data_IF_843905221485
#
_entry.id   IF_843905221485
#
_cell.length_a   1.000
_cell.length_b   1.000
_cell.length_c   1.000
_cell.angle_alpha   90.00
_cell.angle_beta   90.00
_cell.angle_gamma   90.00
#
_symmetry.space_group_name_H-M   'P 1'
#
loop_
_entity.id
_entity.type
_entity.pdbx_description
1 polymer ?
#
# COMPACT_ATOMS: atom_id res chain seq x y z
N UNK A 1 -5.86 34.17 -9.58
CA UNK A 1 -5.00 33.88 -10.83
C UNK A 1 -3.91 33.38 -10.77
N UNK A 2 -2.92 33.44 -9.81
CA UNK A 2 -1.83 33.12 -9.14
C UNK A 2 -2.26 30.97 -8.89
N UNK A 3 -3.20 30.56 -8.56
CA UNK A 3 -3.36 29.04 -8.28
C UNK A 3 -4.19 28.84 -9.88
N UNK A 4 -4.10 29.22 -10.65
CA UNK A 4 -4.57 28.79 -11.93
C UNK A 4 -3.45 28.46 -12.56
N UNK A 5 -2.53 29.52 -12.91
CA UNK A 5 -1.03 29.07 -13.17
C UNK A 5 0.07 28.16 -12.94
N UNK A 6 -0.59 27.90 -10.94
CA UNK A 6 0.87 26.84 -10.65
C UNK A 6 -0.02 25.70 -10.86
N UNK A 7 -1.42 25.36 -11.18
CA UNK A 7 -2.02 24.27 -11.67
C UNK A 7 -1.56 23.73 -13.17
N UNK A 8 -1.74 25.27 -14.00
CA UNK A 8 -1.21 24.78 -15.26
C UNK A 8 0.22 24.44 -15.34
N UNK A 9 0.74 24.64 -14.79
CA UNK A 9 2.49 24.46 -15.00
C UNK A 9 2.56 22.90 -13.91
N UNK A 10 1.92 22.74 -13.52
CA UNK A 10 1.91 21.26 -12.81
C UNK A 10 1.26 20.32 -14.18
N UNK A 11 0.43 20.70 -14.49
CA UNK A 11 -0.18 19.84 -15.39
C UNK A 11 0.64 19.80 -17.08
N UNK A 12 1.75 21.10 -17.65
CA UNK A 12 2.52 21.13 -18.41
C UNK A 12 3.61 20.36 -17.84
N UNK A 13 4.22 20.20 -17.16
CA UNK A 13 5.55 19.54 -16.23
C UNK A 13 5.12 18.14 -16.27
N UNK A 14 3.43 17.65 -15.98
CA UNK A 14 3.46 16.12 -16.10
C UNK A 14 3.33 15.60 -17.40
N UNK A 15 2.74 16.86 -18.00
CA UNK A 15 2.98 16.37 -19.86
C UNK A 15 4.32 15.94 -20.27
N UNK A 16 5.22 17.08 -19.80
CA UNK A 16 6.63 16.88 -20.52
C UNK A 16 7.21 15.27 -19.89
N UNK A 17 6.90 14.86 -19.12
CA UNK A 17 7.04 13.79 -18.72
C UNK A 17 6.71 12.44 -19.23
N UNK A 18 5.34 12.59 -20.32
CA UNK A 18 4.98 11.71 -21.01
C UNK A 18 5.52 11.75 -22.68
N UNK A 19 6.53 12.46 -23.28
CA UNK A 19 6.65 13.26 -24.23
C UNK A 19 7.71 12.35 -24.62
N UNK A 20 8.46 11.78 -23.38
CA UNK A 20 10.00 11.31 -23.37
C UNK A 20 10.10 9.69 -24.02
N UNK A 21 8.58 8.97 -23.53
CA UNK A 21 8.51 7.96 -23.60
C UNK A 21 8.09 7.09 -25.15
N UNK A 22 8.55 7.41 -26.21
CA UNK A 22 8.55 7.05 -27.36
C UNK A 22 9.41 6.04 -28.10
N UNK A 23 10.53 5.66 -27.49
CA UNK A 23 11.39 4.86 -28.03
C UNK A 23 12.08 3.91 -27.12
N UNK A 24 11.28 3.74 -26.32
CA UNK A 24 11.48 2.77 -25.12
C UNK A 24 10.77 1.75 -24.08
N UNK A 25 11.48 0.48 -24.47
CA UNK A 25 10.69 -0.74 -23.72
C UNK A 25 10.37 0.19 -22.28
N UNK A 26 8.62 -0.05 -21.94
CA UNK A 26 8.27 0.15 -21.00
C UNK A 26 8.39 -0.63 -19.40
N UNK A 27 9.55 -0.15 -19.17
CA UNK A 27 10.77 -0.54 -18.01
C UNK A 27 10.33 -0.23 -16.54
N UNK A 28 9.27 0.97 -16.60
CA UNK A 28 9.01 1.66 -15.81
C UNK A 28 7.17 1.58 -15.85
N UNK A 29 7.01 2.33 -14.30
CA UNK A 29 5.38 2.31 -13.66
C UNK A 29 5.74 3.04 -12.76
N UNK A 30 4.38 3.99 -12.82
CA UNK A 30 3.90 4.26 -11.67
C UNK A 30 2.25 3.76 -11.38
N UNK A 31 1.99 3.59 -9.76
CA UNK A 31 0.44 3.12 -10.04
C UNK A 31 0.26 2.98 -8.73
N UNK A 32 -1.37 3.18 -8.68
CA UNK A 32 -1.85 3.25 -7.17
C UNK A 32 -2.26 1.69 -7.04
N UNK A 33 -2.35 1.10 -5.89
CA UNK A 33 -2.99 0.00 -5.70
C UNK A 33 -3.39 -0.14 -4.36
N UNK A 34 -5.17 -0.73 -4.04
CA UNK A 34 -5.74 -0.89 -3.25
C UNK A 34 -5.98 -2.13 -2.90
N UNK A 35 -5.42 -2.40 -1.44
CA UNK A 35 -5.23 -3.76 -1.13
C UNK A 35 -3.62 -4.31 -1.36
N UNK A 36 -3.11 -5.72 -1.70
CA UNK A 36 -1.72 -6.45 -1.90
C UNK A 36 -0.89 -5.65 -0.42
N UNK A 37 0.58 -5.37 -1.13
CA UNK A 37 1.19 -5.38 -0.34
C UNK A 37 1.60 -3.36 0.50
N UNK A 38 0.96 -2.93 -0.03
CA UNK A 38 0.65 -1.94 0.44
C UNK A 38 -0.23 -1.05 1.93
N UNK A 39 -1.21 -2.73 2.35
CA UNK A 39 -2.51 -2.41 2.68
C UNK A 39 -3.51 -1.83 2.32
N UNK A 40 -4.14 -0.67 3.22
CA UNK A 40 -5.03 -0.08 2.72
C UNK A 40 -5.22 -0.19 1.32
N UNK A 41 -4.19 1.12 0.77
CA UNK A 41 -3.36 1.83 -0.63
C UNK A 41 -1.92 1.92 -0.35
N UNK A 42 -1.71 2.42 -1.80
CA UNK A 42 -0.42 2.57 -1.27
C UNK A 42 -0.06 3.01 -3.18
N UNK A 43 0.73 4.19 -3.70
CA UNK A 43 1.41 4.62 -4.39
C UNK A 43 2.24 4.17 -4.62
N UNK A 44 2.77 3.31 -6.01
CA UNK A 44 4.06 2.62 -6.04
C UNK A 44 4.64 2.97 -7.24
N UNK A 45 5.82 2.61 -7.57
CA UNK A 45 6.99 2.82 -8.73
C UNK A 45 7.70 1.78 -8.71
N UNK A 46 7.99 1.04 -9.78
CA UNK A 46 8.08 -0.13 -10.35
C UNK A 46 9.40 0.37 -11.56
N UNK A 47 10.30 -0.37 -11.36
CA UNK A 47 11.13 -0.89 -12.17
C UNK A 47 12.25 -1.85 -12.72
N UNK A 48 12.32 -2.35 -13.37
CA UNK A 48 13.39 -3.35 -14.39
C UNK A 48 14.42 -2.98 -14.16
N UNK A 49 15.22 -4.23 -13.79
CA UNK A 49 16.87 -3.77 -13.23
C UNK A 49 17.52 -4.14 -15.05
N UNK A 50 16.82 -4.99 -15.67
CA UNK A 50 17.29 -4.83 -17.42
C UNK A 50 15.98 -3.57 -18.13
N UNK A 51 16.91 -2.44 -19.03
CA UNK A 51 16.22 -1.69 -19.51
C UNK A 51 15.95 -2.33 -20.92
N UNK A 52 16.25 -3.52 -21.26
CA UNK A 52 16.08 -3.98 -22.64
C UNK A 52 15.03 -4.97 -22.59
N UNK A 53 14.57 -5.45 -21.47
CA UNK A 53 13.54 -6.67 -21.02
C UNK A 53 12.68 -6.28 -20.07
N UNK A 54 11.41 -6.50 -20.52
CA UNK A 54 9.71 -5.94 -19.69
C UNK A 54 10.20 -7.58 -18.85
N UNK A 55 10.21 -8.56 -18.87
CA UNK A 55 10.18 -9.84 -18.49
C UNK A 55 11.32 -10.47 -17.53
N UNK A 56 12.40 -8.95 -16.77
CA UNK A 56 13.60 -8.89 -16.15
C UNK A 56 13.21 -8.95 -15.08
N UNK A 57 14.19 -9.22 -13.89
CA UNK A 57 13.79 -8.87 -12.84
C UNK A 57 13.44 -7.15 -12.15
N UNK A 58 13.29 -6.87 -11.39
CA UNK A 58 12.62 -5.38 -11.58
C UNK A 58 12.36 -5.39 -9.59
N UNK A 59 12.39 -3.95 -9.10
CA UNK A 59 12.01 -3.49 -7.97
C UNK A 59 10.99 -2.82 -7.88
N UNK A 60 10.11 -3.26 -7.18
CA UNK A 60 8.98 -2.14 -6.64
C UNK A 60 9.06 -1.59 -5.06
N UNK A 61 8.71 -0.08 -5.30
CA UNK A 61 9.27 0.67 -3.79
C UNK A 61 7.80 1.43 -4.06
N UNK A 62 7.09 1.33 -2.53
CA UNK A 62 6.22 2.64 -2.56
C UNK A 62 5.55 3.19 -0.76
N UNK A 63 4.57 3.92 -0.97
CA UNK A 63 4.33 4.70 0.00
C UNK A 63 2.52 4.61 0.07
N UNK A 64 1.79 4.35 1.31
CA UNK A 64 0.59 4.61 1.62
C UNK A 64 0.29 4.88 2.99
N UNK A 65 -0.82 5.28 3.50
CA UNK A 65 -1.33 5.61 4.47
C UNK A 65 -2.08 7.12 4.69
N UNK A 66 -2.94 6.81 5.39
CA UNK A 66 -4.30 7.79 5.98
C UNK A 66 -3.93 8.14 7.24
N UNK A 67 -4.33 9.59 8.00
CA UNK A 67 -4.62 10.26 9.10
C UNK A 67 -6.19 10.73 9.06
N UNK A 68 -7.00 10.49 10.23
CA UNK A 68 -7.57 11.07 10.29
C UNK A 68 -7.64 12.17 11.43
N UNK A 69 -9.14 13.09 11.54
CA UNK A 69 -9.29 14.50 12.55
C UNK A 69 -9.00 13.60 14.11
N UNK A 70 -9.38 12.51 14.26
CA UNK A 70 -9.77 12.01 15.41
C UNK A 70 -8.69 11.31 16.31
N UNK A 71 -7.51 11.19 15.24
CA UNK A 71 -5.31 11.19 16.04
C UNK A 71 -5.22 9.62 15.20
N UNK A 72 -6.34 8.46 14.00
CA UNK A 72 -5.84 7.76 13.88
C UNK A 72 -5.41 7.45 12.76
N UNK A 73 -3.51 7.34 12.40
CA UNK A 73 -2.96 7.19 11.85
C UNK A 73 -1.99 5.83 11.33
N UNK A 74 -2.18 6.12 9.82
CA UNK A 74 -1.60 4.57 9.36
C UNK A 74 -0.68 5.09 8.67
N UNK A 75 0.49 4.36 8.24
CA UNK A 75 1.53 4.41 7.41
C UNK A 75 1.84 3.21 6.64
N UNK A 76 2.33 3.07 5.77
CA UNK A 76 2.76 1.78 5.23
C UNK A 76 3.88 2.00 3.78
N UNK A 77 5.15 1.45 4.07
CA UNK A 77 6.13 1.74 2.87
C UNK A 77 6.57 -0.21 2.36
N UNK A 78 5.92 -0.45 1.56
CA UNK A 78 6.33 -1.65 0.31
C UNK A 78 7.31 -1.57 0.01
N UNK A 79 8.59 -2.87 0.19
CA UNK A 79 8.99 -2.37 -0.84
C UNK A 79 9.37 -4.34 -1.49
N UNK A 80 9.26 -4.41 -2.79
CA UNK A 80 9.39 -5.57 -3.26
C UNK A 80 10.49 -5.93 -4.33
N UNK A 81 11.21 -7.27 -4.61
CA UNK A 81 11.58 -7.32 -5.74
C UNK A 81 10.69 -8.63 -6.37
N UNK A 82 10.64 -8.27 -7.84
CA UNK A 82 9.47 -9.07 -8.56
C UNK A 82 10.33 -9.26 -9.61
N UNK A 83 9.55 -10.61 -10.46
CA UNK A 83 10.02 -11.10 -11.94
C UNK A 83 8.92 -11.28 -12.43
N UNK A 84 9.00 -10.90 -13.94
CA UNK A 84 7.80 -11.05 -15.00
C UNK A 84 8.05 -12.36 -16.23
N UNK A 85 7.02 -13.14 -15.85
CA UNK A 85 7.04 -13.63 -17.21
C UNK A 85 5.66 -14.05 -18.02
N UNK A 86 5.77 -13.88 -19.24
CA UNK A 86 5.12 -13.76 -20.53
C UNK A 86 5.65 -13.17 -21.19
N UNK A 87 4.49 -12.45 -22.43
CA UNK A 87 5.21 -12.11 -23.45
C UNK A 87 3.87 -10.71 -24.01
N UNK A 88 4.18 -10.04 -24.89
CA UNK A 88 3.70 -8.62 -25.58
C UNK A 88 2.92 -7.86 -24.46
N UNK A 89 1.49 -7.86 -24.11
CA UNK A 89 1.18 -7.06 -22.87
C UNK A 89 0.90 -7.72 -21.94
N UNK A 90 0.99 -9.45 -21.48
CA UNK A 90 0.40 -10.16 -20.75
C UNK A 90 1.79 -10.79 -20.17
N UNK A 91 1.09 -10.43 -18.63
CA UNK A 91 2.58 -10.72 -17.67
C UNK A 91 1.88 -11.57 -16.62
N UNK A 92 2.42 -12.73 -16.00
CA UNK A 92 2.28 -13.10 -14.79
C UNK A 92 3.71 -12.68 -13.77
N UNK A 93 3.10 -12.38 -12.64
CA UNK A 93 4.19 -11.52 -11.49
C UNK A 93 4.41 -12.21 -10.62
N UNK A 94 5.69 -13.09 -10.01
CA UNK A 94 6.07 -12.99 -8.86
C UNK A 94 6.82 -12.17 -8.17
N UNK A 95 6.81 -12.39 -7.08
CA UNK A 95 7.65 -11.49 -6.19
C UNK A 95 7.26 -11.55 -4.64
N UNK A 96 8.72 -10.76 -3.97
CA UNK A 96 8.87 -11.12 -2.21
C UNK A 96 9.16 -9.99 -1.96
N UNK A 97 9.28 -9.42 -0.84
CA UNK A 97 9.81 -8.53 -0.26
C UNK A 97 9.14 -8.16 1.24
N UNK A 98 9.24 -7.12 1.55
CA UNK A 98 8.43 -6.65 3.03
C UNK A 98 7.75 -5.23 3.08
N UNK A 99 6.96 -4.94 3.78
CA UNK A 99 6.47 -3.50 4.28
C UNK A 99 6.83 -3.29 5.65
N UNK A 100 6.96 -2.47 5.96
CA UNK A 100 7.08 -1.07 6.90
C UNK A 100 5.62 -0.75 7.59
N UNK A 101 5.36 -1.37 8.38
CA UNK A 101 3.76 -0.03 8.68
C UNK A 101 3.82 0.30 9.70
N UNK A 102 3.68 1.39 10.06
CA UNK A 102 3.60 2.14 11.01
C UNK A 102 2.25 2.99 11.38
N UNK A 103 1.43 2.93 12.66
CA UNK A 103 -0.03 3.28 13.39
C UNK A 103 0.38 3.82 14.48
N UNK A 104 -0.74 4.55 14.63
CA UNK A 104 -1.68 4.84 15.94
C UNK A 104 -2.97 4.46 15.64
N UNK A 105 -3.46 4.30 16.73
CA UNK A 105 -4.91 4.69 16.79
C UNK A 105 -5.44 4.95 18.31
N UNK A 106 -6.34 5.58 17.99
CA UNK A 106 -7.11 6.01 19.62
C UNK A 106 -7.56 5.19 20.34
N UNK A 107 -6.77 5.13 21.44
CA UNK A 107 -7.31 4.31 22.79
C UNK A 107 -8.43 4.91 23.47
N UNK A 108 -9.74 3.91 22.90
CA UNK A 108 -11.19 3.94 23.73
C UNK A 108 -10.98 3.38 25.10
N UNK A 109 -11.48 4.01 25.91
CA UNK A 109 -11.93 2.92 27.06
C UNK A 109 -12.92 3.06 27.82
N UNK A 110 -13.62 2.21 28.26
CA UNK A 110 -15.22 1.63 28.83
C UNK A 110 -14.91 0.74 30.04
N UNK A 111 -16.04 1.49 30.79
CA UNK A 111 -16.12 0.62 32.01
C UNK A 111 -16.80 -0.84 32.05
N UNK A 112 -16.08 -2.33 32.40
CA UNK A 112 -16.33 -3.27 32.58
C UNK A 112 -17.64 -3.26 33.58
N UNK A 113 -16.95 -3.24 34.67
CA UNK A 113 -17.44 -3.19 35.81
C UNK A 113 -18.25 -1.74 36.65
N UNK A 114 -19.02 -1.64 36.83
CA UNK A 114 -20.04 -0.37 37.39
C UNK A 114 -20.60 -0.30 38.71
N UNK A 115 -20.45 -0.13 39.67
CA UNK A 115 -21.69 0.24 40.64
C UNK A 115 -22.07 1.44 41.37
N UNK A 116 -23.09 1.69 41.19
CA UNK A 116 -24.15 2.70 42.16
C UNK A 116 -23.97 2.85 43.46
N UNK A 117 -23.40 4.16 44.03
CA UNK A 117 -23.39 3.99 45.11
C UNK A 117 -24.61 3.97 46.35
N UNK A 118 -24.43 3.97 47.75
CA UNK A 118 -26.27 4.50 48.31
C UNK A 118 -26.87 5.65 47.95
N UNK A 119 -25.92 7.00 47.31
CA UNK A 119 -25.91 7.81 47.21
C UNK A 119 -26.37 8.46 45.62
N UNK A 120 -26.54 7.02 44.86
CA UNK A 120 -26.67 7.22 43.28
C UNK A 120 -25.43 7.62 42.55
N UNK A 121 -24.49 7.72 43.11
CA UNK A 121 -23.64 8.01 42.07
C UNK A 121 -22.80 7.08 41.38
N UNK A 122 -22.23 6.75 40.05
CA UNK A 122 -21.95 5.91 39.29
C UNK A 122 -20.14 6.34 39.85
N UNK A 123 -20.05 4.99 39.92
CA UNK A 123 -18.44 4.43 40.09
C UNK A 123 -17.69 3.27 38.87
N UNK A 124 -17.15 3.62 38.00
CA UNK A 124 -16.57 2.74 37.41
C UNK A 124 -15.22 2.00 38.30
N UNK A 125 -15.53 0.39 38.77
CA UNK A 125 -14.58 -0.35 39.55
C UNK A 125 -13.41 -1.04 38.50
N UNK A 126 -13.73 -1.13 37.42
CA UNK A 126 -13.01 -1.35 36.38
C UNK A 126 -12.87 -1.15 34.87
N UNK A 127 -11.78 -0.42 34.42
CA UNK A 127 -11.73 0.07 33.31
C UNK A 127 -11.32 -0.57 32.46
N UNK A 128 -11.80 -0.77 30.93
CA UNK A 128 -10.92 -1.71 29.83
C UNK A 128 -10.45 -0.22 29.11
N UNK A 129 -9.18 -0.26 28.40
CA UNK A 129 -8.43 0.78 27.67
C UNK A 129 -7.87 -0.03 26.61
N UNK A 130 -8.49 -0.02 25.43
CA UNK A 130 -7.69 -0.29 24.49
C UNK A 130 -6.12 0.03 24.10
N UNK A 131 -5.52 -1.00 23.61
CA UNK A 131 -3.83 -0.15 22.88
C UNK A 131 -3.68 0.41 21.71
N UNK A 132 -3.06 1.82 22.23
CA UNK A 132 -3.14 2.52 20.80
C UNK A 132 -1.60 2.01 20.14
N UNK A 133 -1.45 0.50 19.92
CA UNK A 133 -0.41 0.18 19.46
C UNK A 133 -0.78 -1.14 18.28
N UNK A 134 -2.07 -1.37 18.28
CA UNK A 134 -2.78 -2.97 18.40
C UNK A 134 -3.94 -2.15 17.16
N UNK A 135 -4.01 -2.68 16.00
CA UNK A 135 -5.40 -2.46 14.58
C UNK A 135 -5.73 -3.80 14.50
N UNK A 136 -6.68 -3.82 14.23
CA UNK A 136 -7.81 -4.93 13.99
C UNK A 136 -8.75 -4.45 12.08
N UNK A 137 -8.18 -3.38 11.56
CA UNK A 137 -9.04 -2.87 10.18
C UNK A 137 -9.05 -3.85 9.30
N UNK A 138 -7.76 -4.28 9.06
CA UNK A 138 -7.91 -5.08 7.72
C UNK A 138 -7.07 -6.42 8.15
N UNK A 139 -6.21 -5.91 9.18
CA UNK A 139 -4.79 -7.29 9.65
C UNK A 139 -4.90 -7.15 11.58
N UNK A 140 -4.33 -8.36 12.01
CA UNK A 140 -4.88 -7.95 13.36
C UNK A 140 -3.11 -8.07 13.36
N UNK A 141 -2.55 -6.22 13.56
CA UNK A 141 -1.61 -6.78 14.08
C UNK A 141 -1.07 -5.64 15.14
N UNK A 142 -0.10 -6.21 16.44
CA UNK A 142 0.46 -5.70 17.48
C UNK A 142 1.83 -5.31 17.41
N UNK A 143 1.71 -4.05 17.73
CA UNK A 143 3.15 -3.01 17.64
C UNK A 143 3.05 -2.75 16.33
N UNK A 144 3.75 -1.19 17.03
CA UNK A 144 3.84 0.18 15.94
C UNK A 144 5.38 0.88 16.40
N UNK A 145 6.41 0.14 15.09
CA UNK A 145 6.51 0.28 14.16
C UNK A 145 6.56 -1.34 13.93
N UNK A 146 5.64 -1.98 12.85
CA UNK A 146 5.64 -3.40 12.67
C UNK A 146 6.66 -3.97 11.14
N UNK A 147 7.46 -4.74 10.81
CA UNK A 147 7.74 -5.45 9.62
C UNK A 147 6.86 -6.45 9.18
N UNK A 148 6.28 -6.52 7.94
CA UNK A 148 5.63 -7.21 7.38
C UNK A 148 6.59 -8.26 6.38
N UNK A 149 6.60 -9.55 5.97
CA UNK A 149 7.10 -10.29 4.63
C UNK A 149 5.51 -9.96 4.06
N UNK A 150 6.09 -10.00 2.59
CA UNK A 150 5.50 -9.62 1.51
C UNK A 150 4.84 -10.60 0.37
N UNK A 151 4.18 -11.47 0.16
CA UNK A 151 4.78 -11.81 -1.16
C UNK A 151 3.67 -11.47 -2.80
N UNK A 152 3.64 -11.87 -3.80
CA UNK A 152 2.69 -11.19 -4.66
C UNK A 152 2.89 -12.70 -5.86
N UNK A 153 1.89 -12.56 -6.39
CA UNK A 153 1.34 -13.91 -7.45
C UNK A 153 0.32 -13.20 -7.97
N UNK A 154 0.33 -12.84 -9.19
CA UNK A 154 -0.67 -12.27 -9.82
C UNK A 154 -0.49 -12.13 -11.49
N UNK A 155 -1.25 -11.45 -12.12
CA UNK A 155 -1.19 -11.00 -13.36
C UNK A 155 -1.31 -9.27 -13.71
N UNK A 156 -0.10 -8.93 -14.34
CA UNK A 156 0.10 -7.47 -14.97
C UNK A 156 -0.23 -7.13 -16.46
N UNK A 157 -1.05 -6.55 -17.01
CA UNK A 157 -0.81 -5.60 -17.87
C UNK A 157 0.18 -4.88 -18.53
N UNK A 158 1.05 -4.78 -19.51
CA UNK A 158 1.97 -3.50 -19.69
C UNK A 158 1.78 -3.43 -21.26
N UNK A 159 1.26 -2.22 -21.64
CA UNK A 159 1.36 -2.43 -22.91
C UNK A 159 2.65 -2.21 -23.58
N UNK A 160 2.55 -2.52 -25.29
CA UNK A 160 4.17 -2.62 -25.79
C UNK A 160 5.25 -1.47 -25.38
N UNK A 161 3.71 -0.43 -26.21
CA UNK A 161 4.33 0.89 -26.29
C UNK A 161 4.41 1.55 -24.45
N UNK A 162 3.76 0.96 -23.80
CA UNK A 162 3.65 1.69 -22.75
C UNK A 162 2.45 2.69 -22.68
N UNK A 163 1.86 2.86 -21.50
CA UNK A 163 0.46 3.20 -21.42
C UNK A 163 -0.17 3.08 -20.37
N UNK A 164 -1.78 2.50 -20.20
CA UNK A 164 -2.10 2.44 -18.97
C UNK A 164 -1.68 1.14 -18.79
N UNK A 165 -1.27 0.87 -17.57
CA UNK A 165 -1.05 -0.24 -16.67
C UNK A 165 -2.21 -1.04 -15.88
N UNK A 166 -2.55 -2.29 -15.56
CA UNK A 166 -2.88 -2.49 -14.75
C UNK A 166 -2.59 -4.13 -14.27
N UNK A 167 -2.83 -4.01 -12.69
CA UNK A 167 -2.73 -5.57 -12.30
C UNK A 167 -3.40 -6.03 -10.98
N UNK A 168 -3.28 -7.61 -10.69
CA UNK A 168 -3.96 -7.90 -9.68
C UNK A 168 -3.78 -8.99 -9.14
N UNK A 169 -3.34 -9.15 -7.95
CA UNK A 169 -2.38 -9.91 -7.49
C UNK A 169 -2.97 -10.82 -5.98
N UNK A 170 -2.57 -11.67 -5.68
CA UNK A 170 -2.63 -12.54 -4.26
C UNK A 170 -1.55 -12.04 -3.96
N UNK A 171 -1.54 -11.26 -2.25
CA UNK A 171 -0.40 -11.07 -1.81
C UNK A 171 -0.17 -11.62 -0.37
N UNK A 172 0.22 -12.79 -0.30
CA UNK A 172 0.35 -13.63 0.90
C UNK A 172 1.36 -12.28 2.00
N UNK A 173 0.56 -12.02 3.82
CA UNK A 173 1.13 -11.45 4.00
C UNK A 173 1.44 -12.26 5.52
N UNK A 174 2.98 -12.20 5.84
CA UNK A 174 3.17 -12.82 7.36
C UNK A 174 4.32 -12.04 8.44
N UNK A 175 4.08 -12.22 9.42
CA UNK A 175 4.88 -11.41 10.43
C UNK A 175 4.83 -12.30 11.96
N UNK A 176 4.99 -11.80 12.98
CA UNK A 176 5.19 -12.85 14.33
C UNK A 176 3.70 -12.75 14.64
N UNK A 177 2.90 -11.57 14.46
CA UNK A 177 1.07 -12.08 14.96
C UNK A 177 0.75 -12.84 13.83
N UNK A 178 0.85 -13.23 13.10
CA UNK A 178 0.07 -14.37 12.15
C UNK A 178 0.58 -14.17 10.28
N UNK A 179 -0.54 -15.07 9.53
CA UNK A 179 -0.01 -15.31 8.21
C UNK A 179 -1.41 -15.05 7.90
N UNK A 180 -1.52 -14.26 6.74
CA UNK A 180 -2.86 -13.86 5.61
C UNK A 180 -2.39 -14.11 4.18
N UNK A 181 -2.70 -15.22 3.66
CA UNK A 181 -2.83 -15.94 3.07
C UNK A 181 -3.32 -15.30 1.47
N UNK A 182 -4.89 -15.06 1.65
CA UNK A 182 -5.58 -14.80 0.47
C UNK A 182 -5.62 -13.48 0.97
N UNK A 183 -5.02 -12.50 1.00
CA UNK A 183 -4.70 -11.16 0.97
C UNK A 183 -4.49 -10.88 -0.65
N UNK A 184 -5.02 -9.83 -1.10
CA UNK A 184 -5.30 -9.52 -2.88
C UNK A 184 -4.87 -8.21 -2.83
N UNK A 185 -4.94 -7.46 -3.62
CA UNK A 185 -4.35 -6.19 -4.40
C UNK A 185 -4.82 -6.23 -5.65
N UNK A 186 -5.41 -4.73 -6.30
CA UNK A 186 -5.66 -4.60 -7.78
C UNK A 186 -5.12 -3.01 -7.81
N UNK A 187 -4.14 -3.13 -8.89
CA UNK A 187 -3.50 -1.68 -9.10
C UNK A 187 -3.83 -1.18 -10.54
N UNK A 188 -3.73 0.40 -10.71
CA UNK A 188 -3.96 0.71 -11.41
C UNK A 188 -2.81 1.96 -12.05
N UNK A 189 -2.63 2.24 -12.95
CA UNK A 189 -1.04 2.96 -13.52
C UNK A 189 -0.70 3.65 -15.06
N UNK A 190 0.88 4.10 -14.70
CA UNK A 190 1.10 4.39 -16.32
C UNK A 190 2.26 3.80 -16.29
N UNK A 191 2.72 2.73 -17.44
CA UNK A 191 3.88 2.21 -18.02
C UNK A 191 4.83 3.12 -18.82
N UNK A 192 6.05 3.74 -18.85
CA UNK A 192 7.21 3.88 -19.64
C UNK A 192 8.51 3.58 -20.02
#
# INVERSE_FOLDING_TARGET
>A
MKNKILNLAAILFFMAFLAQAQDKLPTQSVYVEVGGAGLPYSFNYDFRFDKSKIDSWGMRIGAGGYAFADGDRFFSAPVQINKLFGKGPHYFEVGAGATLVAFKTDSYSYCIESEYTSTGEYICRRQFTSPSDETEFILDIKGSPNLMGTMSFGYRRIPVDGGFTWRANLTPIFNSNGFWPLFAGIGFGYAF
#
